data_IF_211775691838
#
_entry.id   IF_211775691838
#
_cell.length_a   1.000
_cell.length_b   1.000
_cell.length_c   1.000
_cell.angle_alpha   90.00
_cell.angle_beta   90.00
_cell.angle_gamma   90.00
#
_symmetry.space_group_name_H-M   'P 1'
#
loop_
_entity.id
_entity.type
_entity.pdbx_description
1 polymer ?
#
# COMPACT_ATOMS: atom_id res chain seq x y z
N UNK A 1 -7.39 15.02 18.57
CA UNK A 1 -7.44 13.70 17.79
C UNK A 1 -6.04 13.75 18.22
N UNK A 2 -5.32 12.31 17.97
CA UNK A 2 -3.86 12.35 17.33
C UNK A 2 -3.92 11.69 16.05
N UNK A 3 -2.72 12.20 15.75
CA UNK A 3 -2.49 11.72 14.20
C UNK A 3 -0.91 11.08 13.66
N UNK A 4 -0.60 10.69 13.17
CA UNK A 4 0.69 10.23 12.73
C UNK A 4 0.86 11.11 11.20
N UNK A 5 2.16 11.59 11.51
CA UNK A 5 2.72 11.85 10.24
C UNK A 5 4.33 12.76 9.58
N UNK A 6 4.58 12.65 8.72
CA UNK A 6 5.85 12.48 7.92
C UNK A 6 5.84 13.89 7.66
N UNK A 7 7.03 14.51 7.58
CA UNK A 7 7.81 15.72 7.23
C UNK A 7 9.08 15.20 6.53
N UNK A 8 8.82 15.30 5.23
CA UNK A 8 9.61 15.28 4.08
C UNK A 8 10.59 15.85 3.89
N UNK A 9 10.76 17.20 4.56
CA UNK A 9 12.19 18.09 4.34
C UNK A 9 13.11 17.87 5.87
N UNK A 10 12.73 17.11 6.71
CA UNK A 10 13.77 17.05 7.85
C UNK A 10 13.89 15.25 8.00
N UNK A 11 12.71 14.66 7.91
CA UNK A 11 12.91 12.99 7.67
C UNK A 11 12.27 12.48 9.08
N UNK A 12 11.46 14.25 9.73
CA UNK A 12 10.91 13.14 11.14
C UNK A 12 9.45 12.95 10.74
N UNK A 13 8.79 11.65 12.09
CA UNK A 13 8.23 10.81 11.96
C UNK A 13 7.39 11.51 13.19
N UNK A 14 6.71 12.22 13.21
CA UNK A 14 5.87 12.57 14.70
C UNK A 14 4.74 12.43 14.69
N UNK A 15 4.00 12.02 16.22
CA UNK A 15 2.73 12.05 16.76
C UNK A 15 2.49 13.40 17.42
N UNK A 16 0.92 13.83 16.22
CA UNK A 16 0.63 14.90 16.52
C UNK A 16 -0.71 15.17 17.02
N UNK A 17 -1.35 16.38 17.61
CA UNK A 17 -2.67 16.47 17.78
C UNK A 17 -3.40 17.67 17.26
N UNK A 18 -4.18 17.09 16.15
CA UNK A 18 -5.03 17.70 15.66
C UNK A 18 -6.60 18.01 15.77
N UNK A 19 -7.24 18.91 15.50
CA UNK A 19 -8.68 18.71 15.13
C UNK A 19 -9.39 17.61 15.31
N UNK A 20 -10.28 17.46 15.33
CA UNK A 20 -11.17 16.05 14.74
C UNK A 20 -11.77 17.05 13.38
N UNK A 21 -11.96 16.15 12.30
CA UNK A 21 -12.50 16.41 11.24
C UNK A 21 -13.91 16.21 11.09
N UNK A 22 -14.27 17.56 10.51
CA UNK A 22 -16.00 17.32 9.97
C UNK A 22 -16.59 16.28 8.80
N UNK A 23 -17.27 15.65 8.51
CA UNK A 23 -17.61 15.05 7.33
C UNK A 23 -18.24 15.88 6.37
N UNK A 24 -17.63 16.53 4.96
CA UNK A 24 -18.29 17.35 4.03
C UNK A 24 -19.15 16.28 3.53
N UNK A 25 -19.17 17.25 2.24
CA UNK A 25 -20.50 16.51 1.13
C UNK A 25 -19.80 15.10 0.97
N UNK A 26 -20.68 13.94 0.84
CA UNK A 26 -20.24 12.85 0.32
C UNK A 26 -18.81 12.02 0.90
N UNK A 27 -18.97 12.73 2.33
CA UNK A 27 -17.08 12.11 3.34
C UNK A 27 -17.78 11.16 4.17
N UNK A 28 -17.36 10.11 4.79
CA UNK A 28 -17.78 9.11 5.90
C UNK A 28 -16.85 9.78 7.33
N UNK A 29 -17.23 10.71 8.08
CA UNK A 29 -16.47 10.22 8.77
C UNK A 29 -16.07 8.92 10.23
N UNK A 30 -15.05 8.16 10.40
CA UNK A 30 -14.87 7.15 11.01
C UNK A 30 -13.61 7.45 12.14
N UNK A 31 -14.33 6.24 13.36
CA UNK A 31 -13.30 6.07 14.52
C UNK A 31 -12.78 5.24 14.30
N UNK A 32 -11.13 5.42 14.53
CA UNK A 32 -10.37 4.42 14.15
C UNK A 32 -10.51 3.34 14.86
N UNK A 33 -10.53 2.03 14.97
CA UNK A 33 -9.95 0.69 15.98
C UNK A 33 -8.76 0.63 15.18
N UNK A 34 -8.48 -0.20 14.60
CA UNK A 34 -6.80 -0.18 13.56
C UNK A 34 -6.43 -0.08 12.54
N UNK A 35 -5.38 0.52 12.27
CA UNK A 35 -4.99 0.23 10.77
C UNK A 35 -3.52 -0.28 10.97
N UNK A 36 -3.21 -0.79 9.56
CA UNK A 36 -2.74 -1.62 9.18
C UNK A 36 -0.98 -0.66 8.85
N UNK A 37 0.09 -0.95 9.44
CA UNK A 37 1.10 -0.15 8.96
C UNK A 37 2.08 -1.24 7.28
N UNK A 38 2.07 -0.57 6.30
CA UNK A 38 2.68 -1.38 5.31
C UNK A 38 4.10 -0.48 5.37
N UNK A 39 4.72 -1.40 5.93
CA UNK A 39 6.34 -1.37 5.99
C UNK A 39 7.38 -0.78 5.08
N UNK A 40 6.77 -1.30 3.66
CA UNK A 40 7.49 -1.03 2.43
C UNK A 40 6.99 0.31 1.66
N UNK A 41 6.30 0.74 1.80
CA UNK A 41 5.57 1.83 1.46
C UNK A 41 5.59 2.75 2.32
N UNK A 42 5.62 2.77 3.90
CA UNK A 42 5.65 4.11 4.62
C UNK A 42 7.48 3.94 4.68
N UNK A 43 8.00 3.07 5.20
CA UNK A 43 9.27 3.17 5.01
C UNK A 43 9.93 3.99 3.90
N UNK A 44 9.63 3.75 2.82
CA UNK A 44 9.88 4.40 1.37
C UNK A 44 9.85 6.04 1.79
N UNK A 45 8.84 6.47 2.04
CA UNK A 45 8.42 7.49 2.69
C UNK A 45 9.12 8.14 3.78
N UNK A 46 9.67 7.43 4.79
CA UNK A 46 10.66 7.92 5.96
C UNK A 46 11.50 7.86 5.42
N UNK A 47 12.03 6.84 4.61
CA UNK A 47 13.80 7.03 4.15
C UNK A 47 13.89 8.38 2.90
N UNK A 48 12.93 8.56 2.22
CA UNK A 48 13.02 9.91 1.25
C UNK A 48 13.15 10.52 1.79
N UNK A 49 12.34 11.07 3.06
CA UNK A 49 12.45 12.27 3.89
C UNK A 49 14.29 12.27 4.93
N UNK A 50 14.84 11.70 5.00
CA UNK A 50 15.79 11.25 5.56
C UNK A 50 16.71 11.52 4.20
N UNK A 51 16.29 11.19 3.23
CA UNK A 51 17.42 11.28 2.00
C UNK A 51 18.05 12.75 1.94
N UNK A 52 19.35 12.79 1.54
CA UNK A 52 19.82 14.24 0.71
C UNK A 52 18.98 15.10 -0.33
N UNK A 53 18.95 16.19 -0.79
CA UNK A 53 18.50 16.78 -1.82
C UNK A 53 19.01 16.20 -2.96
N UNK A 54 20.26 15.56 -3.67
CA UNK A 54 20.54 15.36 -4.82
C UNK A 54 19.92 13.82 -4.43
N UNK A 55 19.87 12.57 -3.65
CA UNK A 55 19.03 11.42 -3.46
C UNK A 55 17.64 11.53 -3.25
N UNK A 56 16.81 12.83 -2.67
CA UNK A 56 15.64 12.81 -3.42
C UNK A 56 15.02 13.44 -4.78
N UNK A 57 16.38 14.01 -4.87
CA UNK A 57 16.33 14.30 -6.80
C UNK A 57 16.43 13.03 -7.63
N UNK A 58 17.37 11.93 -7.29
CA UNK A 58 17.66 11.07 -8.04
C UNK A 58 16.44 10.02 -7.96
N UNK A 59 15.94 9.75 -7.00
CA UNK A 59 14.30 8.85 -6.44
C UNK A 59 13.54 9.45 -7.37
N UNK A 60 13.21 10.68 -7.69
CA UNK A 60 12.08 11.66 -8.33
C UNK A 60 12.16 12.32 -9.77
N UNK A 61 13.14 11.70 -10.47
CA UNK A 61 13.43 12.42 -12.58
C UNK A 61 12.62 12.99 -12.47
N UNK A 62 10.93 12.48 -12.83
CA UNK A 62 10.09 12.89 -13.03
C UNK A 62 9.88 14.69 -12.64
N UNK A 63 9.60 14.57 -11.67
CA UNK A 63 9.82 15.74 -10.60
C UNK A 63 10.84 16.68 -10.76
N UNK A 64 11.76 16.28 -11.14
CA UNK A 64 13.38 17.26 -11.18
C UNK A 64 13.21 17.66 -12.88
N UNK A 65 12.69 16.97 -13.79
CA UNK A 65 11.90 17.93 -14.76
C UNK A 65 10.72 18.60 -14.75
N UNK A 66 9.76 18.62 -14.34
CA UNK A 66 9.02 19.52 -13.86
C UNK A 66 9.22 20.84 -13.53
N UNK A 67 10.41 20.37 -11.94
CA UNK A 67 11.08 21.27 -11.32
C UNK A 67 12.08 22.67 -12.21
N UNK A 68 12.25 22.05 -13.38
CA UNK A 68 13.66 22.30 -14.26
C UNK A 68 12.70 23.73 -15.22
N UNK A 69 11.67 22.61 -15.56
CA UNK A 69 10.63 23.30 -16.76
C UNK A 69 9.79 24.91 -15.66
N UNK A 70 9.55 24.54 -14.88
CA UNK A 70 9.50 25.60 -13.32
C UNK A 70 10.44 26.58 -13.06
N UNK A 71 11.40 26.36 -13.20
CA UNK A 71 12.45 27.23 -13.28
C UNK A 71 12.54 28.19 -14.59
N UNK A 72 12.53 27.75 -15.57
CA UNK A 72 12.31 28.50 -16.90
C UNK A 72 11.22 29.52 -17.17
N UNK A 73 10.46 29.27 -16.36
CA UNK A 73 8.88 30.00 -16.46
C UNK A 73 8.95 31.22 -15.51
N UNK A 74 8.92 30.64 -14.16
CA UNK A 74 8.23 30.88 -13.07
C UNK A 74 10.40 31.79 -12.28
N UNK A 75 11.58 31.19 -12.87
CA UNK A 75 12.60 31.87 -12.02
C UNK A 75 12.95 30.68 -11.22
N UNK A 76 14.49 30.78 -10.70
CA UNK A 76 14.79 29.92 -10.04
C UNK A 76 14.64 30.25 -8.05
N UNK A 77 14.46 31.04 -7.96
CA UNK A 77 14.31 31.53 -6.36
C UNK A 77 12.78 31.34 -5.91
N UNK A 78 11.81 31.67 -6.78
CA UNK A 78 10.25 31.13 -6.64
C UNK A 78 10.29 29.98 -6.63
N UNK A 79 10.72 29.07 -7.18
CA UNK A 79 10.74 27.58 -7.38
C UNK A 79 11.27 26.71 -6.63
N UNK A 80 12.71 26.86 -5.82
CA UNK A 80 12.62 26.90 -4.86
C UNK A 80 12.18 26.60 -3.51
N UNK A 81 11.47 28.08 -3.12
CA UNK A 81 10.75 27.72 -2.41
C UNK A 81 9.63 27.24 -2.18
N UNK A 82 8.69 27.39 -3.82
CA UNK A 82 8.00 26.25 -3.76
C UNK A 82 8.35 24.95 -3.25
N UNK A 83 9.28 24.31 -3.84
CA UNK A 83 9.83 22.87 -3.68
C UNK A 83 9.97 23.20 -1.83
N UNK A 84 10.82 23.62 -1.58
CA UNK A 84 10.86 23.47 0.06
C UNK A 84 9.55 23.60 1.19
N UNK A 85 8.73 24.41 0.63
CA UNK A 85 7.46 24.79 1.52
C UNK A 85 6.40 23.33 1.23
N UNK A 86 6.73 22.54 0.02
CA UNK A 86 5.92 21.11 -0.37
C UNK A 86 6.51 20.57 0.34
N UNK A 87 8.04 20.31 0.76
CA UNK A 87 8.33 19.12 1.79
C UNK A 87 8.44 19.51 3.03
N UNK A 88 8.29 20.80 3.31
CA UNK A 88 7.97 21.28 4.87
C UNK A 88 6.68 21.15 5.27
N UNK A 89 5.35 20.86 4.45
CA UNK A 89 4.20 20.23 4.74
C UNK A 89 4.24 18.95 5.31
N UNK A 90 3.91 18.76 6.52
CA UNK A 90 3.86 17.13 6.73
C UNK A 90 2.54 16.59 6.39
N UNK A 91 2.36 15.13 5.71
CA UNK A 91 1.63 14.43 4.97
C UNK A 91 1.46 13.09 6.33
N UNK A 92 0.54 12.94 6.33
CA UNK A 92 -0.20 12.21 6.86
C UNK A 92 0.09 10.57 7.23
N UNK A 93 0.73 10.15 7.55
CA UNK A 93 1.22 8.26 7.13
C UNK A 93 -0.36 7.00 7.24
N UNK A 94 -0.23 6.19 6.45
CA UNK A 94 -0.75 5.30 6.59
C UNK A 94 -1.93 5.34 5.54
N UNK A 95 -2.47 4.19 5.04
CA UNK A 95 -4.03 4.44 3.75
C UNK A 95 -4.26 3.17 4.13
N UNK A 96 -4.17 2.18 4.96
CA UNK A 96 -5.44 1.33 5.34
C UNK A 96 -5.69 1.63 6.44
N UNK A 97 -7.21 1.88 7.06
CA UNK A 97 -7.81 1.91 8.21
C UNK A 97 -8.71 1.26 8.57
N UNK A 98 -9.58 0.38 9.28
CA UNK A 98 -10.70 0.03 10.13
C UNK A 98 -11.37 0.89 11.02
N UNK A 99 -12.60 0.75 11.11
CA UNK A 99 -13.20 1.34 12.38
C UNK A 99 -14.62 1.43 12.07
N UNK A 100 -15.42 2.41 12.70
CA UNK A 100 -17.02 2.72 13.15
C UNK A 100 -17.07 3.54 12.26
N UNK A 101 -18.14 4.28 11.58
CA UNK A 101 -18.62 5.42 11.09
C UNK A 101 -19.62 5.90 12.74
N UNK A 102 -18.91 7.16 12.78
CA UNK A 102 -19.43 8.01 13.64
C UNK A 102 -20.05 9.18 12.94
N UNK A 103 -19.99 9.84 11.64
CA UNK A 103 -20.48 10.82 10.89
C UNK A 103 -20.30 10.70 9.47
N UNK A 104 -22.06 10.98 9.15
CA UNK A 104 -21.79 11.00 7.28
C UNK A 104 -22.01 12.62 7.22
N UNK A 105 -21.41 12.74 5.80
CA UNK A 105 -21.69 13.97 5.37
C UNK A 105 -22.83 13.83 4.67
N UNK A 106 -23.59 14.76 3.68
CA UNK A 106 -24.46 15.49 2.84
C UNK A 106 -24.45 14.10 1.78
N UNK A 107 -25.54 14.08 0.96
CA UNK A 107 -25.26 12.92 0.22
C UNK A 107 -24.40 11.21 0.08
N UNK A 108 -24.60 11.00 1.54
CA UNK A 108 -24.16 9.78 1.73
C UNK A 108 -25.29 9.21 1.85
N UNK A 109 -25.78 8.28 1.03
CA UNK A 109 -26.64 7.03 1.59
C UNK A 109 -26.47 5.50 1.55
N UNK A 110 -25.35 5.32 1.09
CA UNK A 110 -24.54 3.47 1.55
C UNK A 110 -24.48 3.43 3.13
N UNK A 111 -23.99 4.52 3.70
CA UNK A 111 -22.91 4.42 4.98
C UNK A 111 -24.10 4.73 5.88
N UNK A 112 -24.20 4.14 7.30
CA UNK A 112 -24.75 5.18 8.48
C UNK A 112 -23.88 5.28 9.66
N UNK A 113 -24.26 5.99 10.71
CA UNK A 113 -23.89 5.57 11.91
C UNK A 113 -23.71 4.37 12.63
N UNK A 114 -22.58 3.71 13.13
CA UNK A 114 -22.43 2.77 13.98
C UNK A 114 -22.20 1.51 12.55
N UNK A 115 -21.86 2.19 10.98
CA UNK A 115 -21.39 0.76 10.31
C UNK A 115 -20.32 0.43 10.16
N UNK A 116 -19.53 -0.90 10.63
CA UNK A 116 -18.46 -0.99 10.62
C UNK A 116 -17.26 -1.28 9.40
N UNK A 117 -16.61 -0.40 8.69
CA UNK A 117 -16.13 -0.54 7.50
C UNK A 117 -14.31 -0.03 7.53
N UNK A 118 -13.86 -0.37 6.44
CA UNK A 118 -12.18 -0.36 6.16
C UNK A 118 -12.40 0.56 4.90
N UNK A 119 -11.56 1.73 5.53
CA UNK A 119 -11.02 3.37 4.65
C UNK A 119 -9.52 3.09 3.73
N UNK A 120 -9.53 4.03 3.01
CA UNK A 120 -7.94 4.00 2.65
C UNK A 120 -7.42 5.27 3.82
N UNK A 121 -7.95 5.24 5.42
CA UNK A 121 -7.55 6.76 6.38
C UNK A 121 -6.24 6.64 6.58
N UNK A 122 -5.36 7.46 6.64
CA UNK A 122 -4.02 7.41 7.37
C UNK A 122 -4.43 6.68 9.15
N UNK A 123 -3.33 6.94 9.57
CA UNK A 123 -2.92 6.31 10.59
C UNK A 123 -3.03 7.62 11.91
N UNK A 124 -4.56 7.76 12.25
CA UNK A 124 -5.09 8.88 13.28
C UNK A 124 -6.53 8.22 13.91
N UNK A 125 -6.43 8.67 15.22
CA UNK A 125 -8.10 8.31 15.68
C UNK A 125 -8.75 8.41 15.19
N UNK A 126 -9.34 9.60 14.44
CA UNK A 126 -10.59 9.58 13.37
C UNK A 126 -10.10 9.58 12.49
N UNK A 127 -11.11 9.57 11.14
CA UNK A 127 -10.40 9.91 9.56
C UNK A 127 -11.78 10.20 8.86
N UNK A 128 -11.45 11.18 7.90
CA UNK A 128 -12.37 11.60 7.26
C UNK A 128 -12.17 11.44 5.74
N UNK A 129 -12.92 10.45 5.18
CA UNK A 129 -12.72 9.61 3.71
C UNK A 129 -13.94 10.01 2.82
N UNK A 130 -13.26 10.04 1.56
CA UNK A 130 -14.87 9.89 0.83
C UNK A 130 -15.35 8.73 0.53
N UNK A 131 -17.02 8.52 0.77
CA UNK A 131 -17.33 7.22 0.62
C UNK A 131 -16.68 6.47 -0.46
N UNK A 132 -16.63 6.68 -1.36
CA UNK A 132 -16.25 5.66 -2.85
C UNK A 132 -14.75 5.34 -2.17
N UNK A 133 -14.10 5.55 -1.04
CA UNK A 133 -12.79 4.95 -0.41
C UNK A 133 -12.71 3.77 0.75
N UNK A 134 -14.36 3.80 1.06
CA UNK A 134 -14.60 3.08 2.30
C UNK A 134 -15.46 1.69 1.33
N UNK A 135 -15.52 0.68 2.33
CA UNK A 135 -16.04 -0.61 2.37
C UNK A 135 -16.53 -1.64 3.39
N UNK A 136 -17.94 -1.37 3.65
CA UNK A 136 -18.38 -1.88 4.75
C UNK A 136 -17.56 -3.65 5.27
N UNK A 137 -17.68 -3.88 6.43
CA UNK A 137 -16.94 -5.28 6.88
C UNK A 137 -18.46 -6.06 7.21
N UNK A 138 -17.77 -7.20 6.81
CA UNK A 138 -18.89 -8.32 6.70
C UNK A 138 -18.72 -8.57 8.34
N UNK A 139 -19.99 -9.05 8.96
CA UNK A 139 -20.32 -9.54 10.23
C UNK A 139 -19.01 -10.29 10.59
N UNK A 140 -19.11 -11.30 9.95
CA UNK A 140 -18.22 -12.57 10.07
C UNK A 140 -16.35 -12.64 10.42
N UNK A 141 -16.25 -10.96 9.78
CA UNK A 141 -14.70 -10.37 9.18
C UNK A 141 -14.10 -9.54 11.06
N UNK A 142 -13.10 -9.62 11.63
CA UNK A 142 -12.90 -8.74 12.54
C UNK A 142 -12.16 -8.07 11.92
N UNK A 143 -11.97 -6.60 13.37
CA UNK A 143 -11.27 -5.49 12.43
C UNK A 143 -9.96 -5.67 12.05
N UNK A 144 -9.43 -6.48 12.41
CA UNK A 144 -7.55 -6.79 12.36
C UNK A 144 -7.51 -7.90 11.13
N UNK A 145 -8.24 -8.40 10.76
CA UNK A 145 -8.41 -9.04 9.73
C UNK A 145 -9.31 -8.26 8.02
N UNK A 146 -9.87 -7.46 8.50
CA UNK A 146 -10.46 -5.88 7.46
C UNK A 146 -9.36 -5.13 7.36
N UNK A 147 -8.05 -5.04 8.07
CA UNK A 147 -7.05 -3.88 8.25
C UNK A 147 -6.22 -4.43 6.31
N UNK A 148 -6.30 -5.80 6.29
CA UNK A 148 -5.52 -6.14 5.17
C UNK A 148 -5.90 -5.95 3.75
N UNK A 149 -7.52 -5.33 3.87
CA UNK A 149 -7.95 -4.94 2.18
C UNK A 149 -7.26 -4.51 1.78
N UNK A 150 -7.73 -3.13 1.72
CA UNK A 150 -7.11 -2.07 0.98
C UNK A 150 -5.64 -2.51 0.20
N UNK A 151 -4.52 -3.60 1.41
CA UNK A 151 -3.63 -4.31 0.77
C UNK A 151 -3.53 -5.08 -0.18
N UNK A 152 -4.72 -6.23 0.48
CA UNK A 152 -5.62 -6.99 -0.67
C UNK A 152 -5.98 -6.67 -1.86
N UNK A 153 -6.54 -5.53 -2.05
CA UNK A 153 -7.25 -4.47 -3.04
C UNK A 153 -5.86 -4.57 -4.24
N UNK A 154 -4.90 -4.05 -3.73
CA UNK A 154 -3.55 -3.68 -4.63
C UNK A 154 -3.07 -5.27 -5.26
N UNK A 155 -3.11 -6.18 -4.40
CA UNK A 155 -2.26 -7.57 -4.92
C UNK A 155 -3.69 -7.79 -5.99
N UNK A 156 -5.00 -7.95 -5.67
CA UNK A 156 -6.29 -8.43 -6.16
C UNK A 156 -5.86 -7.00 -8.08
N UNK A 157 -5.80 -6.27 -7.75
CA UNK A 157 -5.73 -5.78 -8.82
C UNK A 157 -4.36 -5.96 -10.07
N UNK A 158 -2.93 -6.19 -9.36
CA UNK A 158 -2.06 -7.30 -10.32
C UNK A 158 -2.88 -8.23 -10.90
N UNK A 159 -3.29 -9.06 -9.77
CA UNK A 159 -3.93 -10.21 -10.14
C UNK A 159 -5.54 -10.24 -11.47
N UNK A 160 -5.90 -8.82 -11.64
CA UNK A 160 -6.82 -9.02 -12.29
C UNK A 160 -6.32 -8.23 -14.08
N UNK A 161 -5.08 -7.11 -13.66
CA UNK A 161 -4.23 -6.76 -15.03
C UNK A 161 -3.75 -8.49 -15.71
N UNK A 162 -3.12 -9.00 -14.90
CA UNK A 162 -2.66 -10.26 -15.36
C UNK A 162 -3.48 -11.48 -16.21
N UNK A 163 -4.61 -11.37 -15.42
CA UNK A 163 -6.14 -11.87 -16.31
C UNK A 163 -5.99 -13.66 -15.95
N UNK A 164 -5.35 -14.01 -14.70
CA UNK A 164 -5.09 -15.66 -14.91
C UNK A 164 -6.28 -16.44 -15.18
N UNK A 165 -6.23 -17.73 -15.19
CA UNK A 165 -7.35 -18.90 -15.40
C UNK A 165 -6.84 -19.85 -14.38
N UNK A 166 -7.93 -20.87 -14.33
CA UNK A 166 -7.74 -21.79 -13.20
C UNK A 166 -6.36 -22.81 -13.87
N UNK A 167 -5.90 -23.34 -12.81
CA UNK A 167 -4.73 -24.19 -12.70
C UNK A 167 -3.40 -23.40 -13.69
N UNK A 168 -3.52 -22.25 -14.07
CA UNK A 168 -2.06 -21.72 -14.05
C UNK A 168 -1.09 -21.55 -13.51
N UNK A 169 -0.09 -21.30 -13.89
CA UNK A 169 1.25 -21.71 -12.73
C UNK A 169 1.91 -19.86 -12.92
N UNK A 170 1.33 -19.28 -11.47
CA UNK A 170 1.53 -17.70 -11.53
C UNK A 170 3.01 -17.68 -10.55
N UNK A 171 4.12 -17.25 -10.84
CA UNK A 171 5.31 -16.64 -10.56
C UNK A 171 5.16 -14.94 -9.36
N UNK A 172 5.15 -15.38 -8.14
CA UNK A 172 4.96 -14.07 -7.64
C UNK A 172 7.03 -13.52 -7.48
N UNK A 173 7.61 -12.80 -7.47
CA UNK A 173 8.70 -12.05 -7.24
C UNK A 173 8.31 -11.10 -5.70
N UNK A 174 8.79 -11.79 -4.61
CA UNK A 174 9.17 -10.45 -3.17
C UNK A 174 8.04 -11.03 -2.39
N UNK A 175 8.20 -11.95 -1.52
CA UNK A 175 6.92 -12.14 -0.53
C UNK A 175 7.11 -11.21 0.43
N UNK A 176 6.77 -9.87 0.26
CA UNK A 176 6.41 -8.83 1.69
C UNK A 176 5.08 -9.02 1.87
N UNK A 177 4.36 -8.06 2.25
CA UNK A 177 3.06 -8.06 2.56
C UNK A 177 2.27 -8.52 1.31
N UNK A 178 2.18 -7.57 0.35
CA UNK A 178 1.66 -7.38 -0.82
C UNK A 178 1.44 -9.01 -1.73
N UNK A 179 3.22 -8.85 -1.78
CA UNK A 179 3.46 -10.49 -2.34
C UNK A 179 2.63 -11.87 -1.85
N UNK A 180 2.67 -11.29 -0.29
CA UNK A 180 2.05 -12.90 0.36
C UNK A 180 0.56 -13.22 0.49
N UNK A 181 0.03 -11.44 0.19
CA UNK A 181 -1.63 -11.64 0.34
C UNK A 181 -1.99 -11.86 -1.29
N UNK A 182 -0.84 -11.89 -1.96
CA UNK A 182 -1.33 -12.14 -3.48
C UNK A 182 -1.57 -13.22 -3.97
N UNK A 183 -0.46 -14.46 -3.21
CA UNK A 183 -0.21 -15.28 -3.35
C UNK A 183 -1.44 -16.52 -2.96
N UNK A 184 -1.99 -15.87 -1.69
CA UNK A 184 -3.06 -16.44 -1.24
C UNK A 184 -4.20 -16.04 -1.87
N UNK A 185 -4.57 -14.88 -2.52
CA UNK A 185 -5.22 -14.62 -3.54
C UNK A 185 -5.15 -15.56 -4.91
N UNK A 186 -4.62 -15.60 -5.71
CA UNK A 186 -3.70 -16.69 -6.53
C UNK A 186 -4.54 -18.31 -5.96
N UNK A 187 -3.72 -18.53 -4.90
CA UNK A 187 -3.99 -19.66 -4.62
C UNK A 187 -5.43 -19.84 -4.20
N UNK A 188 -6.36 -18.94 -3.88
CA UNK A 188 -8.11 -18.82 -3.85
C UNK A 188 -8.73 -18.75 -5.41
N UNK A 189 -8.09 -18.16 -6.24
CA UNK A 189 -8.33 -18.27 -7.53
C UNK A 189 -8.11 -19.84 -8.18
N UNK A 190 -7.62 -20.36 -7.84
CA UNK A 190 -7.20 -21.81 -8.20
C UNK A 190 -6.17 -21.93 -9.15
N UNK A 191 -5.09 -21.14 -8.74
CA UNK A 191 -3.69 -21.19 -9.65
C UNK A 191 -2.43 -21.89 -8.88
N UNK A 192 -1.84 -22.50 -9.42
CA UNK A 192 -0.68 -22.75 -8.86
C UNK A 192 0.39 -21.69 -8.82
N UNK A 193 1.17 -21.11 -7.33
CA UNK A 193 2.10 -20.18 -7.32
C UNK A 193 3.21 -20.82 -6.37
N UNK A 194 4.08 -19.78 -7.43
CA UNK A 194 5.78 -20.18 -7.11
C UNK A 194 5.77 -18.83 -6.30
N UNK A 195 6.76 -18.92 -5.21
CA UNK A 195 6.77 -17.48 -4.24
C UNK A 195 8.57 -17.69 -4.39
N UNK A 196 9.20 -16.56 -5.18
CA UNK A 196 10.47 -16.02 -4.71
C UNK A 196 10.86 -14.89 -3.62
N UNK A 197 11.86 -14.89 -2.60
CA UNK A 197 11.98 -13.69 -1.82
C UNK A 197 13.54 -14.12 -1.20
N UNK A 198 14.42 -12.94 -1.09
CA UNK A 198 15.63 -12.94 -0.45
C UNK A 198 15.45 -13.47 0.95
N UNK A 199 14.40 -13.26 1.77
CA UNK A 199 14.49 -13.64 3.10
C UNK A 199 13.73 -14.92 3.21
N UNK A 200 14.38 -16.28 4.20
CA UNK A 200 14.23 -16.89 4.51
C UNK A 200 13.15 -17.19 5.13
N UNK A 201 13.07 -16.26 6.29
CA UNK A 201 11.56 -15.93 7.07
C UNK A 201 10.49 -15.93 6.04
N UNK A 202 10.58 -15.37 5.20
CA UNK A 202 9.33 -14.94 4.30
C UNK A 202 9.03 -16.40 3.52
N UNK A 203 10.83 -16.64 3.09
CA UNK A 203 9.92 -18.38 2.45
C UNK A 203 9.28 -19.22 3.61
N UNK A 204 9.40 -19.19 4.72
CA UNK A 204 9.18 -20.17 5.45
C UNK A 204 7.55 -19.62 5.96
N UNK A 205 7.20 -18.45 6.12
CA UNK A 205 5.96 -18.24 6.13
C UNK A 205 5.07 -18.53 4.56
N UNK A 206 5.78 -18.49 3.71
CA UNK A 206 4.65 -18.34 2.28
C UNK A 206 4.96 -20.46 2.24
N UNK A 207 5.43 -21.00 2.93
CA UNK A 207 5.74 -22.23 2.42
C UNK A 207 4.51 -22.76 3.43
N UNK A 208 4.22 -22.16 4.90
CA UNK A 208 3.22 -22.73 5.87
C UNK A 208 1.74 -21.89 5.61
N UNK A 209 1.82 -21.03 4.48
CA UNK A 209 0.13 -20.84 3.45
C UNK A 209 0.31 -21.77 2.48
N UNK A 210 1.17 -22.64 2.14
CA UNK A 210 0.88 -23.29 1.17
C UNK A 210 1.17 -22.92 -0.23
N UNK A 211 2.21 -21.98 -0.06
CA UNK A 211 2.77 -21.61 -1.40
C UNK A 211 4.62 -22.22 -1.79
N UNK A 212 4.39 -23.10 -2.56
CA UNK A 212 5.95 -23.68 -2.85
C UNK A 212 6.94 -22.31 -3.17
N UNK A 213 7.49 -21.68 -2.12
CA UNK A 213 8.56 -20.86 -2.13
C UNK A 213 9.77 -20.93 -1.91
N UNK A 214 11.10 -20.49 -2.46
CA UNK A 214 12.11 -20.23 -2.58
C UNK A 214 12.88 -19.73 -2.78
N UNK A 215 14.12 -19.42 -2.08
CA UNK A 215 15.58 -18.40 -2.19
C UNK A 215 15.64 -17.85 -3.56
N UNK A 216 15.69 -16.44 -3.58
CA UNK A 216 16.02 -15.43 -4.90
C UNK A 216 17.34 -15.64 -4.93
N UNK A 217 18.06 -16.57 -5.58
CA UNK A 217 19.71 -16.29 -5.69
C UNK A 217 19.88 -15.88 -7.39
N UNK A 218 20.82 -15.45 -6.81
CA UNK A 218 21.44 -14.71 -8.31
C UNK A 218 21.78 -15.83 -9.44
N UNK A 219 21.90 -17.17 -9.36
CA UNK A 219 22.43 -18.07 -9.96
C UNK A 219 21.39 -17.95 -10.81
N UNK A 220 21.82 -18.58 -12.49
CA UNK A 220 20.47 -19.47 -13.58
C UNK A 220 19.63 -20.24 -13.42
N UNK A 221 19.55 -20.90 -12.18
CA UNK A 221 18.90 -22.21 -12.01
C UNK A 221 17.21 -22.08 -11.71
N UNK A 222 17.11 -20.52 -11.69
CA UNK A 222 15.55 -20.40 -11.32
C UNK A 222 14.65 -20.78 -12.55
N UNK A 223 14.73 -20.36 -13.72
CA UNK A 223 14.56 -21.23 -14.84
C UNK A 223 14.18 -22.61 -14.82
N UNK A 224 15.48 -23.30 -14.64
CA UNK A 224 15.14 -24.73 -14.26
C UNK A 224 14.46 -25.22 -13.55
N UNK A 225 14.58 -24.62 -12.19
CA UNK A 225 13.26 -24.90 -10.88
C UNK A 225 11.88 -24.41 -11.42
N UNK A 226 11.93 -23.58 -12.30
CA UNK A 226 10.14 -23.11 -12.53
C UNK A 226 9.65 -24.57 -13.78
N UNK A 227 10.91 -24.67 -14.47
CA UNK A 227 10.40 -25.86 -15.14
C UNK A 227 10.44 -27.07 -14.92
N UNK A 228 11.16 -27.89 -14.30
CA UNK A 228 10.64 -28.27 -13.41
C UNK A 228 9.00 -28.81 -12.23
N UNK A 229 9.62 -27.57 -11.80
CA UNK A 229 7.71 -27.39 -11.06
C UNK A 229 6.74 -27.47 -11.89
N UNK A 230 6.92 -27.72 -13.07
CA UNK A 230 6.05 -26.80 -14.04
C UNK A 230 5.47 -28.37 -15.48
N UNK A 231 6.73 -29.23 -15.14
CA UNK A 231 6.41 -30.19 -15.95
C UNK A 231 7.20 -29.82 -17.49
N UNK A 232 7.90 -28.60 -17.53
CA UNK A 232 8.90 -27.84 -18.46
C UNK A 232 8.07 -26.88 -18.91
N UNK A 233 6.13 -26.87 -18.75
CA UNK A 233 5.83 -25.69 -19.33
C UNK A 233 5.83 -24.13 -19.49
N UNK A 234 6.84 -24.23 -18.11
CA UNK A 234 7.26 -22.47 -17.58
C UNK A 234 5.84 -22.45 -16.61
N UNK A 235 6.16 -20.75 -16.72
CA UNK A 235 5.06 -20.10 -15.89
C UNK A 235 4.25 -19.73 -17.18
N UNK A 236 2.79 -19.18 -16.84
CA UNK A 236 1.82 -18.58 -17.47
C UNK A 236 1.74 -17.06 -16.83
N UNK A 237 2.47 -17.02 -15.98
CA UNK A 237 2.57 -15.50 -15.43
C UNK A 237 3.43 -14.85 -14.58
N UNK A 238 3.83 -13.53 -14.36
CA UNK A 238 4.75 -13.12 -13.15
C UNK A 238 4.29 -12.18 -12.74
N UNK A 239 4.20 -11.97 -11.15
CA UNK A 239 3.84 -10.30 -10.61
C UNK A 239 5.01 -10.50 -9.78
N UNK A 240 5.70 -8.71 -9.78
CA UNK A 240 6.29 -8.25 -9.38
C UNK A 240 5.95 -7.01 -8.36
#
# INVERSE_FOLDING_TARGET
MLQIIQNLQTGTTSLIEVPCPLPQKGQILIKSHFSLMSLGTERMLVEFGKASWIDKAKQQPDKVKQVLQKIKTDGLGPTIEVIKRKLDTPIPLGYSNVGEVIGVGEDVIEFKIGDRVVSNGPHAEFVCVPQNLVAKIPERVSYESASFTIIGAIGLQGIRLLNPTFGETIVVIGLGLIGMITCQLLKANGCKVIGFDLDPDKIKLAQSLGVSAFILEQSNDRISLIENLTLRLGADGVII
#
